data_IF_866070923303
#
_entry.id   IF_866070923303
#
_cell.length_a   1.000
_cell.length_b   1.000
_cell.length_c   1.000
_cell.angle_alpha   90.00
_cell.angle_beta   90.00
_cell.angle_gamma   90.00
#
_symmetry.space_group_name_H-M   'P 1'
#
loop_
_entity.id
_entity.type
_entity.pdbx_description
1 polymer ?
#
# COMPACT_ATOMS: atom_id res chain seq x y z
N UNK A 1 -17.74 18.33 9.82
CA UNK A 1 -17.80 19.15 9.13
C UNK A 1 -16.33 18.50 8.12
N UNK A 2 -16.97 18.99 6.99
CA UNK A 2 -16.56 17.96 5.93
C UNK A 2 -15.23 19.27 5.18
N UNK A 3 -13.78 18.21 5.66
CA UNK A 3 -12.80 19.09 4.72
C UNK A 3 -12.59 19.63 3.33
N UNK A 4 -11.70 20.61 2.96
CA UNK A 4 -11.67 20.70 1.70
C UNK A 4 -11.09 20.17 1.30
N UNK A 5 -11.31 19.81 -0.46
CA UNK A 5 -10.84 18.86 -1.59
C UNK A 5 -9.52 19.55 -2.16
N UNK A 6 -8.60 18.83 -1.64
CA UNK A 6 -6.78 19.44 -2.50
C UNK A 6 -6.56 18.45 -3.49
N UNK A 7 -5.72 19.35 -4.62
CA UNK A 7 -5.22 17.92 -5.38
C UNK A 7 -3.64 18.03 -5.34
N UNK A 8 -2.74 17.45 -4.81
CA UNK A 8 -1.59 17.10 -5.48
C UNK A 8 -0.43 16.88 -5.91
N UNK A 9 0.72 17.15 -6.94
CA UNK A 9 0.94 16.00 -7.19
C UNK A 9 2.60 15.76 -6.23
N UNK A 10 2.77 14.51 -6.20
CA UNK A 10 3.93 14.33 -5.35
C UNK A 10 4.65 13.19 -6.19
N UNK A 11 6.08 12.84 -5.62
CA UNK A 11 7.00 11.61 -5.99
C UNK A 11 6.63 10.47 -4.99
N UNK A 12 7.28 9.51 -4.84
CA UNK A 12 7.27 8.61 -3.92
C UNK A 12 7.94 7.57 -4.39
N UNK A 13 9.26 6.79 -3.69
CA UNK A 13 10.14 5.60 -3.91
C UNK A 13 9.13 4.53 -4.57
N UNK A 14 10.14 4.04 -5.64
CA UNK A 14 9.60 2.44 -5.89
C UNK A 14 10.44 1.81 -5.55
N UNK A 15 10.22 0.73 -5.48
CA UNK A 15 11.24 -0.88 -5.07
C UNK A 15 12.11 -0.73 -6.65
N UNK A 16 13.21 -1.88 -6.71
CA UNK A 16 14.40 -2.26 -7.64
C UNK A 16 12.95 -2.90 -9.09
N UNK A 17 12.36 -3.76 -8.26
CA UNK A 17 11.58 -4.88 -9.65
C UNK A 17 10.26 -4.40 -8.63
N UNK A 18 8.63 -4.97 -9.28
CA UNK A 18 7.73 -5.11 -9.00
C UNK A 18 7.70 -6.17 -7.74
N UNK A 19 7.48 -6.27 -6.75
CA UNK A 19 7.19 -6.27 -5.17
C UNK A 19 8.19 -7.26 -4.55
N UNK A 20 9.46 -6.28 -5.03
CA UNK A 20 10.91 -6.21 -4.24
C UNK A 20 10.76 -5.40 -2.70
N UNK A 21 11.60 -5.84 -1.72
CA UNK A 21 12.41 -4.73 -0.75
C UNK A 21 12.95 -4.11 -0.82
N UNK A 22 13.60 -3.40 -1.98
CA UNK A 22 15.26 -3.01 -2.26
C UNK A 22 15.07 -1.70 -3.14
N UNK A 23 15.46 -0.27 -2.93
CA UNK A 23 15.45 0.85 -3.26
C UNK A 23 16.99 1.09 -4.18
N UNK A 24 17.72 0.27 -4.15
CA UNK A 24 19.19 0.31 -4.60
C UNK A 24 19.25 1.05 -5.56
N UNK A 25 18.11 1.48 -6.86
CA UNK A 25 18.27 2.06 -8.08
C UNK A 25 17.62 3.25 -7.60
N UNK A 26 17.41 3.46 -6.70
CA UNK A 26 16.47 5.21 -6.42
C UNK A 26 15.42 5.09 -7.42
N UNK A 27 14.50 4.57 -7.82
CA UNK A 27 13.43 4.22 -8.42
C UNK A 27 12.67 5.04 -8.17
N UNK A 28 12.21 5.96 -8.89
CA UNK A 28 10.86 7.16 -8.27
C UNK A 28 9.21 6.96 -8.99
N UNK A 29 8.49 7.13 -8.65
CA UNK A 29 6.98 7.36 -9.31
C UNK A 29 6.63 8.66 -9.09
N UNK A 30 6.00 9.27 -9.80
CA UNK A 30 5.09 10.29 -9.76
C UNK A 30 2.92 9.87 -9.72
N UNK A 31 2.16 10.56 -8.62
CA UNK A 31 1.19 10.78 -9.02
C UNK A 31 0.14 11.71 -8.11
N UNK A 32 -0.80 12.08 -8.27
CA UNK A 32 -1.24 13.03 -8.41
C UNK A 32 -2.43 12.43 -7.11
N UNK A 33 -2.43 12.89 -5.64
CA UNK A 33 -3.45 13.22 -4.68
C UNK A 33 -4.33 13.85 -5.14
N UNK A 34 -6.03 13.23 -5.26
CA UNK A 34 -7.22 14.08 -5.21
C UNK A 34 -7.71 13.91 -3.96
N UNK A 35 -8.56 14.78 -2.80
CA UNK A 35 -9.24 13.99 -1.73
C UNK A 35 -9.08 15.53 -0.89
N UNK A 36 -9.89 14.70 0.25
CA UNK A 36 -9.86 15.47 1.09
C UNK A 36 -8.12 16.25 1.99
N UNK A 37 -8.18 17.37 2.49
CA UNK A 37 -7.14 18.42 3.01
C UNK A 37 -6.68 17.61 4.05
N UNK A 38 -7.36 16.68 4.80
CA UNK A 38 -7.37 16.27 6.32
C UNK A 38 -8.00 14.62 6.05
N UNK A 39 -7.65 14.02 6.30
CA UNK A 39 -8.45 12.41 6.77
C UNK A 39 -7.85 11.92 8.66
N UNK A 40 -8.75 11.72 9.16
CA UNK A 40 -8.74 11.01 10.79
C UNK A 40 -8.35 9.47 10.03
N UNK A 41 -7.54 8.86 10.79
CA UNK A 41 -6.84 6.99 10.49
C UNK A 41 -6.98 6.73 12.29
N UNK A 42 -7.35 5.92 12.13
CA UNK A 42 -7.07 5.11 13.56
C UNK A 42 -6.03 3.85 13.60
N UNK A 43 -4.68 4.25 14.66
CA UNK A 43 -3.43 3.33 15.01
C UNK A 43 -4.19 2.78 16.03
N UNK A 44 -3.09 1.56 16.68
CA UNK A 44 -3.45 0.31 17.52
C UNK A 44 -2.38 0.77 18.57
N UNK A 45 -2.62 0.78 19.17
CA UNK A 45 -2.06 1.65 20.67
C UNK A 45 -0.70 0.55 21.07
N UNK A 46 -0.59 -1.04 20.37
CA UNK A 46 0.36 -1.63 21.40
C UNK A 46 1.45 -1.93 19.73
N UNK A 47 0.81 -2.04 18.61
CA UNK A 47 1.57 -2.20 17.13
C UNK A 47 1.95 -0.55 16.81
N UNK A 48 1.31 0.66 17.11
CA UNK A 48 1.74 1.87 16.27
C UNK A 48 1.16 1.44 15.02
N UNK A 49 0.51 0.44 14.39
CA UNK A 49 0.02 0.23 12.93
C UNK A 49 -0.93 0.66 12.39
N UNK A 50 -1.65 0.44 11.61
CA UNK A 50 -3.11 1.11 11.10
C UNK A 50 -4.20 0.34 11.43
N UNK A 51 -4.94 0.85 12.37
CA UNK A 51 -6.08 -0.55 12.74
C UNK A 51 -7.32 -0.32 12.20
N UNK A 52 -7.46 -1.03 11.27
CA UNK A 52 -8.76 -1.01 9.97
C UNK A 52 -9.08 -0.53 9.12
N UNK A 53 -9.97 0.34 9.48
CA UNK A 53 -10.98 0.95 8.43
C UNK A 53 -10.26 2.13 7.65
N UNK A 54 -10.68 2.22 6.45
CA UNK A 54 -10.24 3.54 5.87
C UNK A 54 -10.35 5.02 6.03
N UNK A 55 -9.48 5.61 5.74
CA UNK A 55 -9.21 7.23 6.31
C UNK A 55 -11.13 7.89 6.32
N UNK A 56 -11.44 8.36 7.48
CA UNK A 56 -12.47 9.43 7.36
C UNK A 56 -12.18 10.45 7.20
N UNK A 57 -13.27 11.56 6.46
CA UNK A 57 -13.18 12.61 6.61
C UNK A 57 -14.47 13.25 7.14
N UNK A 58 -15.35 12.41 8.05
CA UNK A 58 -16.25 12.61 8.91
C UNK A 58 -15.51 11.66 10.08
N UNK A 59 -15.37 12.42 11.08
CA UNK A 59 -15.95 12.09 12.78
C UNK A 59 -16.19 13.23 13.24
N UNK A 60 -17.01 12.56 14.03
CA UNK A 60 -17.27 13.72 15.41
C UNK A 60 -16.38 14.22 16.14
N UNK A 61 -16.64 15.76 16.54
CA UNK A 61 -15.30 16.39 17.31
C UNK A 61 -15.07 15.58 18.86
N UNK A 62 -15.93 15.41 19.35
CA UNK A 62 -16.16 14.12 20.29
C UNK A 62 -16.08 12.72 20.52
N UNK A 63 -15.98 12.22 19.45
CA UNK A 63 -15.20 10.64 18.78
C UNK A 63 -14.37 10.27 19.64
N UNK A 64 -14.43 8.83 20.39
CA UNK A 64 -13.76 8.68 20.94
C UNK A 64 -13.69 6.76 20.81
N UNK A 65 -11.73 6.85 19.90
CA UNK A 65 -11.99 5.27 19.50
C UNK A 65 -12.40 4.30 20.53
N UNK A 66 -12.17 2.80 20.03
CA UNK A 66 -12.19 1.76 20.87
C UNK A 66 -11.08 2.14 22.04
N UNK A 67 -10.74 0.94 22.92
CA UNK A 67 -10.17 1.39 23.70
C UNK A 67 -8.52 0.82 23.28
N UNK A 68 -8.30 0.05 22.31
CA UNK A 68 -7.51 -0.16 21.48
C UNK A 68 -6.47 0.55 20.70
N UNK A 69 -7.42 1.50 20.38
CA UNK A 69 -6.72 2.22 18.73
C UNK A 69 -6.86 3.72 19.24
N UNK A 70 -6.62 4.57 18.78
CA UNK A 70 -6.00 5.93 18.99
C UNK A 70 -6.55 6.56 17.88
N UNK A 71 -6.60 8.27 17.62
CA UNK A 71 -7.10 8.74 16.19
C UNK A 71 -6.31 9.69 15.99
N UNK A 72 -5.57 9.63 14.86
CA UNK A 72 -4.63 10.71 14.27
C UNK A 72 -4.99 11.43 13.14
N UNK A 73 -5.13 12.94 12.94
CA UNK A 73 -5.25 13.69 11.90
C UNK A 73 -4.56 13.97 11.13
N UNK A 74 -4.54 13.30 9.86
CA UNK A 74 -3.21 13.31 8.96
C UNK A 74 -3.78 14.76 8.24
N UNK A 75 -2.53 15.47 8.07
CA UNK A 75 -2.55 16.77 7.09
C UNK A 75 -2.12 16.32 5.76
N UNK A 76 -2.68 16.16 4.29
CA UNK A 76 -2.79 15.63 3.39
C UNK A 76 -1.57 16.53 2.38
N UNK A 77 -1.74 17.87 2.69
CA UNK A 77 -0.67 18.48 1.95
C UNK A 77 0.63 17.83 2.79
N UNK A 78 1.07 17.57 3.54
CA UNK A 78 2.16 17.36 4.55
C UNK A 78 2.48 16.09 3.62
N UNK A 79 1.54 15.11 3.99
CA UNK A 79 1.62 13.46 3.73
C UNK A 79 0.84 13.34 2.51
N UNK A 80 1.16 13.68 1.53
CA UNK A 80 -0.18 13.12 0.20
C UNK A 80 0.09 11.75 -0.14
N UNK A 81 1.11 11.25 -0.04
CA UNK A 81 1.10 9.17 0.02
C UNK A 81 0.70 8.88 0.87
N UNK A 82 0.16 9.19 2.27
CA UNK A 82 -0.46 8.26 3.09
C UNK A 82 -1.89 8.76 2.80
N UNK A 83 -2.23 9.95 2.62
CA UNK A 83 -3.74 10.23 1.88
C UNK A 83 -4.27 9.56 0.98
N UNK A 84 -3.20 9.30 0.55
CA UNK A 84 -3.37 8.18 -1.36
C UNK A 84 -3.92 6.77 -1.03
N UNK A 85 -3.04 6.43 -0.15
CA UNK A 85 -3.38 4.86 0.72
C UNK A 85 -4.62 4.92 0.98
N UNK A 86 -5.07 5.98 2.62
CA UNK A 86 -6.55 5.94 2.89
C UNK A 86 -7.74 6.02 2.31
N UNK A 87 -7.35 6.77 1.15
CA UNK A 87 -8.24 7.16 0.10
C UNK A 87 -7.78 7.14 -1.23
N UNK A 88 -7.91 5.87 -2.26
CA UNK A 88 -7.42 6.06 -3.21
C UNK A 88 -8.67 6.40 -4.07
N UNK A 89 -8.09 7.09 -4.99
CA UNK A 89 -8.53 8.19 -6.24
C UNK A 89 -8.94 6.95 -7.07
N UNK A 90 -10.11 6.43 -6.90
CA UNK A 90 -11.24 4.97 -7.79
C UNK A 90 -11.00 5.22 -9.12
N UNK A 91 -11.19 6.67 -9.52
CA UNK A 91 -11.36 6.62 -11.18
C UNK A 91 -10.05 6.99 -12.11
N UNK A 92 -8.56 7.17 -10.75
CA UNK A 92 -7.45 6.43 -11.56
C UNK A 92 -6.44 5.35 -11.58
N UNK A 93 -7.52 4.31 -10.59
CA UNK A 93 -7.21 3.03 -10.63
C UNK A 93 -7.37 2.19 -11.51
N UNK A 94 -8.31 2.57 -12.82
CA UNK A 94 -8.32 2.06 -13.96
C UNK A 94 -8.35 3.03 -15.33
N UNK A 95 -6.94 3.75 -14.83
CA UNK A 95 -6.62 4.39 -16.10
C UNK A 95 -5.53 3.79 -17.05
N UNK A 96 -6.38 3.18 -18.45
CA UNK A 96 -6.15 3.20 -19.37
C UNK A 96 -5.04 3.86 -20.15
N UNK A 97 -3.63 3.38 -20.41
CA UNK A 97 -2.92 4.21 -21.15
C UNK A 97 -1.40 4.46 -20.48
N UNK A 98 -1.44 3.52 -19.15
CA UNK A 98 0.00 3.76 -18.02
C UNK A 98 0.84 2.83 -19.29
N UNK A 99 2.27 3.02 -19.42
CA UNK A 99 3.07 1.87 -20.26
C UNK A 99 3.15 1.02 -19.25
N UNK A 100 3.39 0.04 -19.91
CA UNK A 100 3.45 -1.66 -19.32
C UNK A 100 4.79 -2.22 -20.02
N UNK A 101 5.24 -3.02 -19.26
CA UNK A 101 6.74 -3.98 -19.31
C UNK A 101 5.98 -5.04 -19.69
N UNK A 102 5.58 -5.78 -20.89
CA UNK A 102 5.76 -6.96 -21.00
C UNK A 102 6.63 -8.24 -21.16
N UNK A 103 6.49 -9.30 -20.96
CA UNK A 103 7.09 -10.83 -20.86
C UNK A 103 6.33 -11.77 -21.45
N UNK A 104 6.87 -12.60 -22.54
CA UNK A 104 6.28 -13.94 -22.51
C UNK A 104 6.83 -15.05 -21.62
N UNK A 105 6.04 -15.31 -20.74
CA UNK A 105 6.08 -16.82 -19.93
C UNK A 105 6.44 -18.48 -20.80
N UNK A 106 6.89 -19.10 -20.07
CA UNK A 106 7.06 -20.07 -21.16
C UNK A 106 6.01 -21.12 -20.74
N UNK A 107 4.85 -20.70 -19.57
CA UNK A 107 3.57 -21.46 -19.65
C UNK A 107 2.75 -21.15 -20.47
N UNK A 108 1.77 -21.97 -21.10
CA UNK A 108 0.86 -22.10 -22.14
C UNK A 108 -0.70 -21.79 -21.65
N UNK A 109 -1.48 -20.91 -21.94
CA UNK A 109 -2.46 -20.91 -21.69
C UNK A 109 -3.29 -22.59 -22.06
N UNK A 110 -4.98 -22.45 -21.32
CA UNK A 110 -5.44 -23.59 -22.05
C UNK A 110 -5.78 -23.68 -23.48
N UNK A 111 -5.30 -22.33 -24.34
CA UNK A 111 -5.88 -22.30 -26.01
C UNK A 111 -4.41 -22.20 -26.45
N UNK A 112 -3.66 -22.90 -25.88
CA UNK A 112 -2.32 -23.08 -26.25
C UNK A 112 -0.95 -22.01 -26.77
N UNK A 113 -1.40 -20.98 -26.49
CA UNK A 113 -0.97 -19.48 -26.21
C UNK A 113 -0.01 -19.30 -25.16
N UNK A 114 1.08 -18.49 -25.37
CA UNK A 114 2.04 -18.32 -24.22
C UNK A 114 1.50 -17.25 -23.42
N UNK A 115 1.80 -17.38 -22.26
CA UNK A 115 1.26 -16.68 -20.96
C UNK A 115 1.91 -15.22 -20.80
N UNK A 116 1.61 -13.84 -21.81
CA UNK A 116 2.08 -12.66 -21.30
C UNK A 116 1.82 -12.19 -20.45
N UNK A 117 2.95 -11.70 -19.56
CA UNK A 117 2.82 -11.71 -17.96
C UNK A 117 3.29 -9.61 -18.36
N UNK A 118 2.42 -9.00 -17.85
CA UNK A 118 1.86 -7.64 -18.23
C UNK A 118 2.46 -6.88 -16.87
N UNK A 119 3.08 -5.65 -16.63
CA UNK A 119 3.07 -4.97 -15.09
C UNK A 119 3.18 -3.43 -16.11
N UNK A 120 2.31 -2.76 -15.05
CA UNK A 120 2.95 -0.98 -14.92
C UNK A 120 4.29 -1.02 -14.88
N UNK A 121 4.95 -0.07 -15.75
CA UNK A 121 6.21 0.52 -15.22
C UNK A 121 6.08 1.30 -14.40
N UNK A 122 5.22 1.96 -13.44
CA UNK A 122 5.05 2.65 -12.53
C UNK A 122 3.65 2.74 -11.32
N UNK A 123 3.63 1.24 -11.08
CA UNK A 123 2.61 1.09 -10.02
C UNK A 123 2.33 2.05 -9.35
N UNK A 124 0.84 2.14 -9.16
CA UNK A 124 0.18 3.24 -7.76
C UNK A 124 0.79 3.22 -6.90
N UNK A 125 0.58 3.93 -5.94
CA UNK A 125 0.84 3.75 -4.46
C UNK A 125 0.38 3.22 -3.79
N UNK A 126 -0.74 2.50 -4.24
CA UNK A 126 -1.48 1.57 -3.59
C UNK A 126 -1.53 -0.15 -3.81
N UNK A 127 -0.74 -0.52 -5.08
CA UNK A 127 0.12 -1.40 -5.41
C UNK A 127 1.59 -1.53 -5.26
N UNK A 128 2.06 -0.08 -4.49
CA UNK A 128 3.49 -0.55 -3.82
C UNK A 128 3.69 -0.46 -2.64
N UNK A 129 2.74 0.55 -1.68
CA UNK A 129 3.40 0.18 -0.48
C UNK A 129 2.07 -0.54 0.27
N UNK A 130 2.22 -1.00 1.57
CA UNK A 130 1.49 -1.98 2.16
C UNK A 130 0.76 -1.43 3.50
N UNK A 131 0.09 -0.86 3.21
CA UNK A 131 -1.33 0.39 4.29
C UNK A 131 -1.32 -0.48 5.60
N UNK A 132 -1.50 -1.58 5.84
CA UNK A 132 -1.82 -2.08 6.58
C UNK A 132 -0.34 -2.16 7.74
N UNK A 133 0.59 -1.98 7.32
CA UNK A 133 1.76 -2.08 8.10
C UNK A 133 2.40 -0.58 7.67
N UNK A 134 1.97 0.35 8.01
CA UNK A 134 1.99 1.53 8.09
C UNK A 134 2.06 2.00 9.46
N UNK A 135 3.22 2.48 10.01
CA UNK A 135 3.53 2.87 11.61
C UNK A 135 3.09 4.08 12.16
N UNK A 136 2.97 4.93 12.92
CA UNK A 136 3.03 6.34 13.31
C UNK A 136 3.64 6.15 14.73
N UNK A 137 4.74 7.42 15.36
CA UNK A 137 5.29 7.50 16.52
C UNK A 137 4.50 8.28 17.09
N UNK A 138 3.66 8.05 18.42
CA UNK A 138 3.08 8.53 18.93
C UNK A 138 3.70 9.48 19.88
N UNK A 139 4.84 9.68 19.69
CA UNK A 139 5.58 10.83 20.72
C UNK A 139 4.94 12.19 20.44
N UNK A 140 4.60 13.18 21.40
CA UNK A 140 4.13 14.19 21.30
C UNK A 140 2.68 14.21 20.64
N UNK A 141 1.82 13.50 20.21
CA UNK A 141 0.35 12.94 19.50
C UNK A 141 -0.56 13.34 21.08
N UNK A 142 -1.36 14.10 20.52
CA UNK A 142 -2.62 14.50 21.79
C UNK A 142 -4.00 13.27 21.05
N UNK A 143 -3.73 12.50 21.64
CA UNK A 143 -5.57 11.66 20.83
C UNK A 143 -6.91 11.90 21.12
N UNK A 144 -7.04 13.92 21.99
CA UNK A 144 -8.20 14.33 22.01
C UNK A 144 -8.53 15.14 20.11
N UNK A 145 -7.05 15.71 20.21
CA UNK A 145 -7.04 16.36 18.95
C UNK A 145 -6.88 15.85 17.42
N UNK A 146 -5.87 15.00 17.60
CA UNK A 146 -5.36 13.77 16.90
C UNK A 146 -4.28 14.27 15.90
N UNK A 147 -3.80 15.50 16.82
CA UNK A 147 -2.43 16.52 16.48
C UNK A 147 -1.06 16.16 16.89
N UNK A 148 0.31 15.87 16.37
CA UNK A 148 1.86 15.84 16.97
C UNK A 148 1.62 14.17 16.98
N UNK A 149 2.92 14.09 17.29
CA UNK A 149 3.90 12.90 16.54
C UNK A 149 4.45 12.76 15.03
N UNK A 150 4.97 11.46 14.55
CA UNK A 150 5.56 11.64 13.34
C UNK A 150 5.29 9.81 12.40
N UNK A 151 5.37 10.30 11.64
CA UNK A 151 5.27 8.87 10.30
C UNK A 151 6.62 8.15 10.77
N UNK A 152 6.53 6.82 10.52
CA UNK A 152 7.81 6.16 10.56
C UNK A 152 8.02 6.06 9.41
N UNK A 153 9.38 6.34 8.40
CA UNK A 153 9.35 6.02 7.05
C UNK A 153 11.04 5.34 7.20
N UNK A 154 10.78 4.40 6.01
CA UNK A 154 10.36 4.32 4.89
C UNK A 154 9.17 3.87 4.89
N UNK A 155 7.74 4.31 4.16
CA UNK A 155 7.02 3.06 4.27
C UNK A 155 7.00 2.02 3.94
N UNK A 156 6.58 0.55 4.13
CA UNK A 156 6.71 -0.50 4.05
C UNK A 156 6.43 -0.83 2.57
N UNK A 157 6.98 -1.19 1.74
CA UNK A 157 6.79 -1.72 0.66
C UNK A 157 5.69 -3.62 0.45
N UNK A 158 4.58 -3.43 -0.46
CA UNK A 158 3.71 -4.48 -0.69
C UNK A 158 4.84 -6.11 -0.86
N UNK A 159 4.71 -7.10 0.12
CA UNK A 159 5.36 -8.32 0.14
C UNK A 159 4.65 -8.90 -0.92
N UNK A 160 5.60 -9.78 -1.79
CA UNK A 160 4.70 -10.88 -2.70
C UNK A 160 4.56 -11.73 -1.76
N UNK A 161 2.94 -12.12 -2.34
CA UNK A 161 1.99 -12.48 -1.80
C UNK A 161 2.15 -14.75 -2.13
N UNK A 162 3.00 -14.75 -2.54
CA UNK A 162 3.96 -16.15 -2.20
C UNK A 162 5.40 -16.06 -1.55
N UNK A 163 5.81 -16.80 -0.85
CA UNK A 163 7.05 -17.23 -0.45
C UNK A 163 7.44 -17.69 -0.80
N UNK A 164 8.95 -17.71 -1.35
CA UNK A 164 9.82 -18.90 -1.99
C UNK A 164 9.79 -20.12 -1.44
N UNK A 165 9.54 -20.05 -0.15
CA UNK A 165 9.76 -21.53 0.41
C UNK A 165 8.05 -22.13 0.47
N UNK A 166 7.21 -21.28 0.18
CA UNK A 166 5.74 -21.84 -0.12
C UNK A 166 6.18 -22.49 -1.73
N UNK A 167 6.57 -21.49 -2.18
CA UNK A 167 6.63 -22.46 -4.38
C UNK A 167 7.82 -23.64 -3.91
N UNK A 168 8.71 -23.56 -2.93
CA UNK A 168 9.80 -24.46 -3.05
C UNK A 168 8.92 -25.89 -2.45
N UNK A 169 8.15 -25.61 -1.22
CA UNK A 169 7.05 -26.89 -0.79
C UNK A 169 5.96 -27.38 -1.95
N UNK A 170 5.29 -26.96 -2.17
CA UNK A 170 4.68 -27.32 -3.33
C UNK A 170 5.58 -27.97 -4.60
N UNK A 171 6.53 -27.72 -5.15
CA UNK A 171 7.53 -28.22 -5.77
C UNK A 171 8.03 -29.35 -5.10
N UNK A 172 8.40 -29.78 -3.95
CA UNK A 172 9.03 -30.56 -3.44
C UNK A 172 8.18 -31.88 -3.13
N UNK A 173 6.81 -31.53 -2.91
CA UNK A 173 5.37 -32.13 -2.47
C UNK A 173 5.05 -32.59 -3.93
N UNK A 174 5.28 -32.36 -5.23
CA UNK A 174 4.74 -32.76 -6.23
C UNK A 174 5.83 -34.19 -6.78
N UNK A 175 6.80 -33.28 -6.73
CA UNK A 175 8.19 -34.53 -6.94
C UNK A 175 8.17 -35.26 -5.84
N UNK A 176 8.13 -35.56 -4.95
CA UNK A 176 7.88 -36.66 -3.67
C UNK A 176 6.74 -37.53 -4.19
N UNK A 177 5.42 -37.03 -4.66
CA UNK A 177 4.31 -37.62 -5.06
C UNK A 177 4.54 -38.55 -6.96
N UNK A 178 5.78 -38.08 -6.96
CA UNK A 178 6.23 -38.81 -8.56
C UNK A 178 6.81 -39.81 -8.78
N UNK A 179 7.63 -39.72 -7.44
CA UNK A 179 8.53 -41.03 -7.01
C UNK A 179 8.13 -42.25 -6.53
N UNK A 180 6.64 -42.18 -6.02
CA UNK A 180 6.00 -43.34 -5.63
C UNK A 180 5.12 -44.00 -6.57
N UNK A 181 5.57 -43.92 -8.03
CA UNK A 181 5.05 -45.08 -8.89
C UNK A 181 5.97 -45.80 -9.61
N UNK A 182 6.69 -46.62 -9.50
CA UNK A 182 7.47 -47.62 -9.46
C UNK A 182 6.58 -49.21 -9.07
#
# INVERSE_FOLDING_TARGET
MAFKHVEIKFSYDMPDAYLYQSTKEGKKGSHTYKGPEKLWIFMNKITNKRSGDPGTNELEDDYMPTYRDYKVLIDCVEHPLICELLEPDVDDLFLDNRPYTTETLPTKRKNGEYFTHMEPEMPSPDHTYEIADIEFNPNGHDPKTGIGGTWVYPLPFKKPHVSWYSAKKVRWSKLSGSDGHV
#
